data_IF_573680344700
#
_entry.id   IF_573680344700
#
_cell.length_a   1.000
_cell.length_b   1.000
_cell.length_c   1.000
_cell.angle_alpha   90.00
_cell.angle_beta   90.00
_cell.angle_gamma   90.00
#
_symmetry.space_group_name_H-M   'P 1'
#
loop_
_entity.id
_entity.type
_entity.pdbx_description
1 polymer ?
#
# COMPACT_ATOMS: atom_id res chain seq x y z
N UNK A 1 1.93 0.74 -21.23
CA UNK A 1 1.48 0.81 -20.18
C UNK A 1 2.07 1.35 -18.43
N UNK A 2 1.33 2.15 -18.14
CA UNK A 2 1.72 2.62 -16.74
C UNK A 2 1.95 2.52 -15.42
N UNK A 3 1.03 0.96 -15.37
CA UNK A 3 1.14 0.25 -14.25
C UNK A 3 2.32 -0.59 -14.23
N UNK A 4 2.76 -1.53 -15.29
CA UNK A 4 3.53 -2.06 -15.18
C UNK A 4 4.67 -2.34 -15.29
N UNK A 5 5.19 -0.81 -15.22
CA UNK A 5 6.67 -0.15 -15.36
C UNK A 5 6.14 0.07 -14.12
N UNK A 6 5.40 0.27 -13.23
CA UNK A 6 6.08 0.34 -11.61
C UNK A 6 6.30 -0.76 -10.80
N UNK A 7 6.62 -2.11 -11.62
CA UNK A 7 7.33 -3.24 -10.62
C UNK A 7 8.47 -2.78 -10.45
N UNK A 8 9.61 -1.47 -11.21
CA UNK A 8 11.30 -1.53 -10.80
C UNK A 8 11.35 -0.30 -10.25
N UNK A 9 10.05 0.84 -10.29
CA UNK A 9 9.81 2.02 -9.37
C UNK A 9 10.05 2.06 -8.02
N UNK A 10 10.88 2.48 -7.58
CA UNK A 10 11.42 2.68 -5.88
C UNK A 10 10.61 3.64 -5.16
N UNK A 11 8.79 3.03 -5.63
CA UNK A 11 7.35 4.67 -4.83
C UNK A 11 6.51 3.93 -3.98
N UNK A 12 6.14 4.71 -3.30
CA UNK A 12 4.95 4.20 -2.77
C UNK A 12 3.73 3.46 -3.50
N UNK A 13 3.91 3.59 -4.57
CA UNK A 13 2.80 2.84 -5.72
C UNK A 13 2.95 1.24 -6.48
N UNK A 14 4.60 1.80 -6.44
CA UNK A 14 5.26 0.55 -7.07
C UNK A 14 5.36 -0.50 -5.93
N UNK A 15 5.70 0.24 -4.43
CA UNK A 15 6.02 -1.03 -3.21
C UNK A 15 4.52 -1.38 -3.15
N UNK A 16 3.34 -1.02 -3.32
CA UNK A 16 2.00 -1.56 -3.14
C UNK A 16 1.75 -2.45 -4.59
N UNK A 17 2.53 -1.78 -5.65
CA UNK A 17 1.94 -2.86 -6.93
C UNK A 17 2.29 -4.62 -6.74
N UNK A 18 3.67 -4.14 -5.75
CA UNK A 18 4.78 -5.63 -5.72
C UNK A 18 4.18 -6.22 -4.65
N UNK A 19 3.87 -5.80 -3.63
CA UNK A 19 2.83 -6.53 -2.50
C UNK A 19 1.40 -7.51 -3.25
N UNK A 20 0.91 -6.10 -4.08
CA UNK A 20 -0.65 -7.34 -4.76
C UNK A 20 -0.15 -7.82 -5.60
N UNK A 21 0.76 -7.67 -5.74
CA UNK A 21 1.24 -9.01 -7.19
C UNK A 21 1.63 -9.90 -6.44
N UNK A 22 2.10 -10.42 -5.64
CA UNK A 22 2.56 -11.40 -4.72
C UNK A 22 1.71 -11.76 -3.69
N UNK A 23 0.52 -11.63 -3.30
CA UNK A 23 -0.23 -11.74 -2.95
C UNK A 23 -2.15 -12.10 -3.60
N UNK A 24 -1.99 -11.52 -4.97
CA UNK A 24 -2.56 -11.65 -5.63
C UNK A 24 -2.69 -12.29 -7.11
N UNK A 25 -1.49 -12.36 -7.76
CA UNK A 25 -0.96 -12.49 -8.67
C UNK A 25 -0.91 -11.10 -9.71
N UNK A 26 -0.20 -10.89 -11.04
CA UNK A 26 0.05 -10.03 -11.67
C UNK A 26 -1.69 -9.15 -12.68
N UNK A 27 -2.55 -10.06 -12.84
CA UNK A 27 -3.91 -9.28 -13.49
C UNK A 27 -4.47 -8.31 -12.45
N UNK A 28 -4.67 -9.13 -11.48
CA UNK A 28 -5.41 -8.20 -10.19
C UNK A 28 -4.48 -7.23 -9.37
N UNK A 29 -3.23 -7.31 -9.65
CA UNK A 29 -2.29 -6.44 -9.02
C UNK A 29 -2.24 -5.08 -10.21
N UNK A 30 -2.55 -5.48 -11.21
CA UNK A 30 -2.33 -3.96 -12.26
C UNK A 30 -4.06 -3.29 -11.92
N UNK A 31 -5.15 -4.13 -12.18
CA UNK A 31 -6.13 -3.41 -11.73
C UNK A 31 -6.31 -2.43 -10.78
N UNK A 32 -5.83 -3.18 -9.40
CA UNK A 32 -5.88 -2.02 -8.13
C UNK A 32 -4.74 -1.23 -7.91
N UNK A 33 -3.73 -1.73 -9.12
CA UNK A 33 -2.93 -0.61 -8.80
C UNK A 33 -3.36 0.63 -10.03
N UNK A 34 -4.08 0.47 -10.80
CA UNK A 34 -4.65 1.06 -12.28
C UNK A 34 -6.12 2.14 -10.71
N UNK A 35 -6.48 1.51 -10.13
CA UNK A 35 -7.99 2.55 -9.61
C UNK A 35 -6.98 3.07 -8.44
N UNK A 36 -5.99 2.35 -7.46
CA UNK A 36 -5.35 3.69 -6.74
C UNK A 36 -4.68 4.74 -6.80
N UNK A 37 -4.04 4.79 -8.44
CA UNK A 37 -3.63 6.15 -8.88
C UNK A 37 -4.65 6.77 -9.49
N UNK A 38 -6.19 6.35 -9.93
CA UNK A 38 -7.44 7.00 -10.45
C UNK A 38 -7.66 8.13 -9.26
N UNK A 39 -7.78 7.44 -8.10
CA UNK A 39 -8.23 7.89 -6.93
C UNK A 39 -7.50 9.30 -6.23
N UNK A 40 -5.36 8.48 -6.22
CA UNK A 40 -4.93 9.68 -6.42
C UNK A 40 -4.91 10.91 -7.18
N UNK A 41 -5.25 10.51 -8.71
CA UNK A 41 -5.50 11.53 -9.17
C UNK A 41 -6.84 12.23 -8.91
N UNK A 42 -7.53 11.94 -8.86
CA UNK A 42 -9.21 12.81 -8.58
C UNK A 42 -8.50 13.44 -6.95
N UNK A 43 -7.94 12.90 -5.87
CA UNK A 43 -7.78 13.70 -4.99
C UNK A 43 -6.74 14.78 -5.07
N UNK A 44 -5.96 14.97 -5.92
CA UNK A 44 -4.99 15.99 -6.35
C UNK A 44 -5.33 16.99 -7.01
N UNK A 45 -6.59 16.55 -8.22
CA UNK A 45 -7.39 17.27 -8.90
C UNK A 45 -8.38 18.14 -7.84
N UNK A 46 -9.19 17.21 -7.24
CA UNK A 46 -10.16 18.12 -6.02
C UNK A 46 -9.56 18.93 -5.16
N UNK A 47 -8.08 18.81 -4.39
CA UNK A 47 -7.47 19.40 -3.50
C UNK A 47 -6.61 20.35 -3.70
N UNK A 48 -6.26 20.91 -5.40
CA UNK A 48 -5.27 21.42 -6.54
C UNK A 48 -3.62 20.98 -5.90
N UNK A 49 -3.39 19.84 -5.49
CA UNK A 49 -2.38 19.51 -4.54
C UNK A 49 -1.54 18.87 -5.96
N UNK A 50 -0.06 18.78 -5.56
CA UNK A 50 0.99 18.25 -6.55
C UNK A 50 1.00 16.71 -6.15
N UNK A 51 1.36 15.71 -6.71
CA UNK A 51 1.65 14.64 -6.05
C UNK A 51 3.34 14.92 -5.78
N UNK A 52 2.91 14.34 -4.72
CA UNK A 52 5.28 14.22 -3.76
C UNK A 52 4.80 12.83 -3.60
N UNK A 53 5.56 12.03 -4.19
CA UNK A 53 6.07 10.47 -3.85
C UNK A 53 6.59 10.34 -2.51
N UNK A 54 5.97 10.09 -1.24
CA UNK A 54 6.60 9.88 0.24
C UNK A 54 7.65 8.67 0.24
N UNK A 55 7.89 7.78 -1.20
CA UNK A 55 9.02 7.17 -1.23
C UNK A 55 8.20 5.52 -0.56
N UNK A 56 9.10 4.33 -0.94
CA UNK A 56 8.86 2.78 -0.52
C UNK A 56 8.52 2.86 0.99
N UNK A 57 9.98 3.01 1.44
CA UNK A 57 9.85 3.22 2.96
C UNK A 57 8.69 3.43 3.47
N UNK A 58 8.12 4.88 3.71
CA UNK A 58 7.32 5.89 3.95
C UNK A 58 5.49 4.68 4.18
N UNK A 59 5.45 3.54 2.61
CA UNK A 59 4.54 2.95 2.63
C UNK A 59 4.65 1.23 3.44
N UNK A 60 6.30 1.01 3.15
CA UNK A 60 6.15 -0.04 4.26
C UNK A 60 6.17 0.27 5.84
N UNK A 61 6.55 1.31 6.47
CA UNK A 61 6.61 1.81 7.51
C UNK A 61 4.60 1.69 8.07
N UNK A 62 3.88 2.53 7.45
CA UNK A 62 3.02 2.48 7.34
C UNK A 62 1.97 1.06 7.15
N UNK A 63 2.66 0.34 6.23
CA UNK A 63 1.80 -1.34 5.67
C UNK A 63 1.87 -1.83 7.70
N UNK A 64 3.43 -1.64 7.50
CA UNK A 64 3.88 -2.77 9.25
C UNK A 64 3.11 -1.93 10.56
N UNK A 65 2.70 -1.11 10.34
CA UNK A 65 1.93 -0.36 11.58
C UNK A 65 0.30 -1.04 11.53
N UNK A 66 -0.17 -0.86 10.19
CA UNK A 66 -1.37 -2.13 9.76
C UNK A 66 -1.43 -3.42 9.76
N UNK A 67 -0.23 -4.30 9.75
CA UNK A 67 -0.23 -5.37 10.32
C UNK A 67 -0.62 -5.28 11.91
N UNK A 68 0.60 -4.63 12.67
CA UNK A 68 0.40 -4.80 14.14
C UNK A 68 -0.70 -4.48 14.78
N UNK A 69 -1.44 -3.68 14.41
CA UNK A 69 -2.43 -2.96 14.48
C UNK A 69 -3.81 -4.26 14.70
N UNK A 70 -3.68 -4.86 13.11
CA UNK A 70 -4.34 -6.11 13.01
C UNK A 70 -4.12 -7.40 13.84
N UNK A 71 -2.63 -7.37 14.08
CA UNK A 71 -1.92 -8.73 15.18
C UNK A 71 -2.54 -8.41 16.25
N UNK A 72 -2.56 -6.68 17.08
CA UNK A 72 -3.07 -6.84 18.36
C UNK A 72 -4.83 -6.77 18.32
N UNK A 73 -5.63 -6.29 17.90
CA UNK A 73 -6.80 -6.67 17.29
C UNK A 73 -7.12 -8.36 17.83
N UNK A 74 -6.95 -8.77 16.96
CA UNK A 74 -6.90 -10.65 16.95
C UNK A 74 -6.39 -10.99 18.33
N UNK A 75 -5.32 -10.65 18.88
CA UNK A 75 -4.89 -10.93 20.60
C UNK A 75 -5.91 -10.32 20.81
N UNK A 76 -6.41 -9.31 21.14
CA UNK A 76 -7.23 -8.67 22.11
C UNK A 76 -8.29 -9.74 22.02
N UNK A 77 -9.32 -9.90 20.90
CA UNK A 77 -9.87 -11.15 20.73
C UNK A 77 -9.78 -12.41 21.16
N UNK A 78 -8.72 -12.99 21.26
CA UNK A 78 -8.52 -14.10 22.25
C UNK A 78 -8.09 -14.48 23.18
N UNK A 79 -8.17 -12.64 23.76
CA UNK A 79 -7.72 -13.16 25.45
C UNK A 79 -6.19 -13.04 25.55
N UNK A 80 -5.69 -12.50 24.52
CA UNK A 80 -3.76 -12.87 24.47
C UNK A 80 -3.56 -11.12 24.68
N UNK A 81 -2.36 -10.86 24.73
CA UNK A 81 -1.60 -9.35 24.70
C UNK A 81 -0.44 -9.45 23.85
N UNK A 82 -0.16 -8.65 23.00
CA UNK A 82 0.97 -8.84 22.13
C UNK A 82 1.98 -8.07 22.94
N UNK A 83 2.84 -8.93 23.17
CA UNK A 83 4.52 -7.81 23.18
C UNK A 83 5.21 -8.08 22.51
N UNK A 84 5.80 -6.41 22.07
CA UNK A 84 7.15 -6.75 21.47
C UNK A 84 8.32 -7.20 22.20
N UNK A 85 9.46 -7.91 20.83
CA UNK A 85 10.10 -8.20 22.08
C UNK A 85 11.58 -7.45 21.31
#
# INVERSE_FOLDING_TARGET
MAASSLHRSPSAVGAFFRRQKTRLGAPKAITATAYKIARLIYRLLKDQKTYQDPGEDYYNQQYHGRIIKSIEKKAKALGFQLIPI
#
